data_IF_301732916664
#
_entry.id   IF_301732916664
#
_cell.length_a   1.000
_cell.length_b   1.000
_cell.length_c   1.000
_cell.angle_alpha   90.00
_cell.angle_beta   90.00
_cell.angle_gamma   90.00
#
_symmetry.space_group_name_H-M   'P 1'
#
loop_
_entity.id
_entity.type
_entity.pdbx_description
1 polymer ?
#
# COMPACT_ATOMS: atom_id res chain seq x y z
N UNK A 1 3.67 -10.66 0.79
CA UNK A 1 4.17 -9.69 -0.32
C UNK A 1 3.73 -8.38 0.23
N UNK A 2 3.34 -8.06 1.54
CA UNK A 2 2.66 -6.68 1.81
C UNK A 2 3.25 -5.64 1.91
N UNK A 3 4.49 -6.40 3.03
CA UNK A 3 5.39 -5.49 3.90
C UNK A 3 6.29 -4.19 2.97
N UNK A 4 6.81 -4.75 1.59
CA UNK A 4 7.23 -3.97 0.61
C UNK A 4 6.12 -3.19 -0.22
N UNK A 5 5.06 -3.01 -0.05
CA UNK A 5 4.00 -2.57 -0.71
C UNK A 5 3.64 -1.15 0.28
N UNK A 6 3.66 -1.75 1.62
CA UNK A 6 3.29 -0.85 2.45
C UNK A 6 4.44 0.30 2.47
N UNK A 7 5.79 0.25 2.40
CA UNK A 7 6.97 0.62 2.62
C UNK A 7 6.63 2.03 1.40
N UNK A 8 6.33 1.56 0.21
CA UNK A 8 6.10 2.22 -1.51
C UNK A 8 5.18 3.03 -0.87
N UNK A 9 3.95 2.62 -0.42
CA UNK A 9 2.92 3.88 -0.39
C UNK A 9 3.44 4.71 0.71
N UNK A 10 3.93 4.67 1.67
CA UNK A 10 4.35 5.11 2.87
C UNK A 10 5.59 6.70 2.06
N UNK A 11 6.51 6.08 1.01
CA UNK A 11 7.62 6.39 0.82
C UNK A 11 7.02 7.63 -0.31
N UNK A 12 6.24 7.08 -1.33
CA UNK A 12 5.06 7.97 -1.99
C UNK A 12 4.23 8.97 -1.55
N UNK A 13 4.05 8.81 -0.43
CA UNK A 13 3.18 9.60 0.55
C UNK A 13 4.44 10.59 1.00
N UNK A 14 5.27 10.05 1.69
CA UNK A 14 6.49 11.60 2.28
C UNK A 14 7.06 11.95 0.80
N UNK A 15 6.91 11.72 -0.50
CA UNK A 15 7.46 12.42 -1.21
C UNK A 15 6.78 13.58 -1.83
N UNK A 16 5.19 12.96 -1.62
CA UNK A 16 4.28 13.95 -2.30
C UNK A 16 3.96 15.47 -1.50
N UNK A 17 4.36 15.02 -0.04
CA UNK A 17 4.56 15.75 1.13
C UNK A 17 5.92 17.02 0.81
N UNK A 18 7.03 16.58 0.63
CA UNK A 18 8.01 16.66 0.34
C UNK A 18 7.89 17.48 -0.99
N UNK A 19 7.37 17.39 -2.19
CA UNK A 19 7.19 18.05 -3.36
C UNK A 19 6.27 19.08 -3.28
N UNK A 20 5.10 19.34 -2.57
CA UNK A 20 4.77 20.30 -1.67
C UNK A 20 5.64 21.45 -1.29
N UNK A 21 6.51 21.00 -0.48
CA UNK A 21 7.13 21.80 0.53
C UNK A 21 8.41 21.97 -0.60
N UNK A 22 8.72 21.93 -1.45
CA UNK A 22 10.05 22.16 -2.87
C UNK A 22 9.18 23.27 -3.69
N UNK A 23 7.85 22.78 -3.78
CA UNK A 23 7.13 23.40 -4.89
C UNK A 23 6.99 25.22 -3.74
N UNK A 24 6.87 25.45 -2.66
CA UNK A 24 6.86 26.09 -1.43
C UNK A 24 8.05 27.58 -2.00
N UNK A 25 8.72 26.76 -2.56
CA UNK A 25 10.22 27.43 -2.36
C UNK A 25 10.81 27.51 -4.14
N UNK A 26 10.22 26.82 -4.98
CA UNK A 26 10.38 26.96 -6.28
C UNK A 26 9.35 27.14 -7.22
N UNK A 27 9.34 27.25 -8.82
CA UNK A 27 8.52 27.39 -9.85
C UNK A 27 7.96 26.25 -10.14
N UNK A 28 8.32 25.37 -9.51
CA UNK A 28 6.72 23.68 -9.43
C UNK A 28 5.83 23.99 -9.15
N UNK A 29 4.79 23.70 -9.81
CA UNK A 29 3.25 23.81 -9.30
C UNK A 29 3.12 23.26 -8.73
N UNK A 30 2.21 23.67 -7.75
CA UNK A 30 1.73 22.85 -6.11
C UNK A 30 0.88 21.68 -6.15
N UNK A 31 0.69 21.84 -7.34
CA UNK A 31 -1.14 21.06 -8.32
C UNK A 31 0.16 19.40 -8.49
N UNK A 32 1.35 19.49 -8.80
CA UNK A 32 1.75 18.43 -9.06
C UNK A 32 2.26 17.56 -7.38
N UNK A 33 2.57 18.19 -6.30
CA UNK A 33 2.61 17.70 -5.06
C UNK A 33 1.44 16.92 -4.49
N UNK A 34 0.43 17.96 -4.88
CA UNK A 34 -1.10 17.51 -4.08
C UNK A 34 -1.41 16.28 -5.48
N UNK A 35 -1.15 16.05 -6.54
CA UNK A 35 -1.62 14.88 -7.43
C UNK A 35 -1.31 13.78 -6.76
N UNK A 36 0.26 13.99 -6.03
CA UNK A 36 1.28 12.46 -5.74
C UNK A 36 0.83 12.28 -4.68
N UNK A 37 0.28 13.01 -3.96
CA UNK A 37 0.28 13.15 -2.07
C UNK A 37 -1.45 11.97 -2.62
N UNK A 38 -2.28 12.65 -3.68
CA UNK A 38 -3.62 11.99 -3.93
C UNK A 38 -3.16 10.77 -4.16
N UNK A 39 -2.67 10.43 -5.23
CA UNK A 39 -2.51 9.26 -5.74
C UNK A 39 -1.67 8.10 -5.02
N UNK A 40 -0.57 8.73 -3.79
CA UNK A 40 -0.46 7.58 -3.11
C UNK A 40 -1.16 7.23 -2.09
N UNK A 41 -2.26 7.94 -1.36
CA UNK A 41 -3.74 6.92 -0.98
C UNK A 41 -4.27 6.31 -1.76
N UNK A 42 -4.41 6.33 -3.15
CA UNK A 42 -5.43 6.05 -3.87
C UNK A 42 -4.23 4.19 -3.94
N UNK A 43 -3.39 4.32 -4.25
CA UNK A 43 -2.12 2.90 -3.86
C UNK A 43 -2.28 2.23 -2.68
N UNK A 44 -2.18 3.43 -1.13
CA UNK A 44 -2.67 2.99 -0.19
C UNK A 44 -3.76 1.89 -0.23
N UNK A 45 -4.84 2.35 -0.48
CA UNK A 45 -6.30 1.36 -0.44
C UNK A 45 -6.18 0.58 -1.05
N UNK A 46 -5.74 0.69 -2.49
CA UNK A 46 -5.51 -1.02 -3.19
C UNK A 46 -4.80 -1.83 -2.63
N UNK A 47 -3.26 -1.19 -1.71
CA UNK A 47 -2.66 -2.21 -0.64
C UNK A 47 -3.55 -2.73 0.33
N UNK A 48 -4.30 -2.37 0.95
CA UNK A 48 -5.19 -2.69 1.72
C UNK A 48 -6.31 -3.87 1.59
N UNK A 49 -6.53 -3.74 0.20
CA UNK A 49 -7.58 -4.55 -0.52
C UNK A 49 -6.64 -5.77 -0.56
N UNK A 50 -5.27 -5.58 -1.12
CA UNK A 50 -4.64 -6.78 -1.61
C UNK A 50 -4.33 -7.42 -0.54
N UNK A 51 -3.75 -7.09 0.06
CA UNK A 51 -3.73 -7.51 1.75
C UNK A 51 -5.19 -7.96 2.62
N UNK A 52 -6.01 -7.53 2.85
CA UNK A 52 -7.09 -8.59 3.07
C UNK A 52 -7.39 -9.89 1.66
N UNK A 53 -7.22 -10.08 1.14
CA UNK A 53 -7.19 -10.38 -0.39
C UNK A 53 -6.31 -11.90 0.10
N UNK A 54 -4.77 -11.27 0.48
CA UNK A 54 -4.05 -12.30 0.45
C UNK A 54 -3.71 -12.80 2.14
N UNK A 55 -5.22 -12.17 3.17
CA UNK A 55 -5.13 -12.96 4.23
C UNK A 55 -6.49 -13.81 4.44
N UNK A 56 -7.36 -13.69 3.34
CA UNK A 56 -8.41 -15.04 3.08
C UNK A 56 -7.88 -16.08 2.47
N UNK A 57 -7.09 -15.47 1.54
CA UNK A 57 -6.08 -17.08 0.63
C UNK A 57 -5.01 -17.62 1.79
N UNK A 58 -4.68 -17.11 2.74
CA UNK A 58 -3.77 -17.87 3.70
C UNK A 58 -4.80 -18.66 4.84
N UNK A 59 -5.94 -17.81 4.88
CA UNK A 59 -6.78 -18.37 5.91
C UNK A 59 -7.20 -20.06 5.67
N UNK A 60 -7.62 -20.12 4.26
CA UNK A 60 -8.24 -21.16 3.42
C UNK A 60 -7.28 -21.90 3.53
N UNK A 61 -5.76 -21.66 3.05
CA UNK A 61 -4.89 -23.31 3.08
C UNK A 61 -4.43 -23.52 4.18
N UNK A 62 -4.79 -22.91 5.50
CA UNK A 62 -4.26 -23.55 7.07
C UNK A 62 -5.45 -24.72 7.29
N UNK A 63 -6.70 -23.87 7.03
CA UNK A 63 -7.71 -25.17 7.28
C UNK A 63 -7.66 -26.29 6.62
N UNK A 64 -6.92 -26.38 5.24
CA UNK A 64 -7.06 -27.68 4.76
C UNK A 64 -6.09 -28.72 5.23
N UNK A 65 -4.90 -28.01 5.48
CA UNK A 65 -3.83 -28.88 5.68
C UNK A 65 -3.95 -29.32 6.97
N UNK A 66 -4.43 -28.85 8.11
CA UNK A 66 -4.67 -28.89 9.24
C UNK A 66 -6.14 -30.54 9.29
N UNK A 67 -7.07 -30.42 8.26
CA UNK A 67 -7.72 -31.32 8.24
C UNK A 67 -7.37 -32.33 7.63
N UNK A 68 -6.22 -32.40 6.69
CA UNK A 68 -5.91 -33.60 6.35
C UNK A 68 -4.67 -34.37 6.96
N UNK A 69 -4.38 -33.62 8.28
CA UNK A 69 -3.20 -34.43 9.45
C UNK A 69 -4.46 -35.13 10.74
N UNK A 70 -5.59 -34.38 10.60
CA UNK A 70 -6.81 -35.50 11.39
C UNK A 70 -6.76 -36.65 10.72
N UNK A 71 -6.77 -37.23 9.70
CA UNK A 71 -7.67 -38.36 8.92
C UNK A 71 -6.63 -39.22 8.78
N UNK A 72 -5.29 -38.83 9.38
CA UNK A 72 -4.09 -40.21 9.44
C UNK A 72 -3.89 -40.86 10.83
#
# INVERSE_FOLDING_TARGET
MIKGFKYFSIFLFVLGIALIGISAFGSLSIWYGIEIAKSSMYIFILGMFFSILENKSKTNNRKVSSAQLNIE
#
